data_IF_264770038611
#
_entry.id   IF_264770038611
#
_cell.length_a   1.000
_cell.length_b   1.000
_cell.length_c   1.000
_cell.angle_alpha   90.00
_cell.angle_beta   90.00
_cell.angle_gamma   90.00
#
_symmetry.space_group_name_H-M   'P 1'
#
loop_
_entity.id
_entity.type
_entity.pdbx_description
1 polymer ?
#
# COMPACT_ATOMS: atom_id res chain seq x y z
N UNK A 1 -9.99 11.77 -0.26
CA UNK A 1 -10.04 11.71 -1.18
C UNK A 1 -11.07 11.29 -2.04
N UNK A 2 -10.84 11.23 -3.27
CA UNK A 2 -11.72 10.65 -4.17
C UNK A 2 -10.86 9.61 -4.60
N UNK A 3 -11.45 7.99 -4.95
CA UNK A 3 -10.58 6.79 -5.42
C UNK A 3 -9.85 7.57 -7.10
N UNK A 4 -10.63 8.56 -7.90
CA UNK A 4 -10.01 8.58 -9.21
C UNK A 4 -8.41 9.86 -8.72
N UNK A 5 -8.77 10.44 -7.58
CA UNK A 5 -7.68 11.61 -7.34
C UNK A 5 -6.23 9.97 -6.67
N UNK A 6 -6.58 9.46 -6.08
CA UNK A 6 -5.62 7.97 -5.33
C UNK A 6 -5.36 6.93 -6.55
N UNK A 7 -6.36 7.16 -7.23
CA UNK A 7 -5.80 6.09 -8.59
C UNK A 7 -4.73 7.11 -9.38
N UNK A 8 -4.64 8.30 -9.73
CA UNK A 8 -3.58 8.95 -10.27
C UNK A 8 -2.61 9.43 -9.56
N UNK A 9 -2.32 9.08 -7.97
CA UNK A 9 -1.31 9.20 -7.51
C UNK A 9 -0.49 7.79 -7.11
N UNK A 10 -1.20 6.59 -7.67
CA UNK A 10 -0.40 5.45 -7.92
C UNK A 10 0.56 5.35 -8.97
N UNK A 11 0.62 6.82 -9.70
CA UNK A 11 1.90 6.76 -10.82
C UNK A 11 2.60 7.37 -10.14
N UNK A 12 3.77 7.49 -10.24
CA UNK A 12 4.99 7.95 -9.19
C UNK A 12 5.68 8.50 -10.70
N UNK A 13 6.73 9.43 -10.48
CA UNK A 13 7.85 10.06 -11.09
C UNK A 13 8.87 8.86 -10.58
N UNK A 14 10.55 8.96 -11.01
CA UNK A 14 11.47 8.93 -10.93
C UNK A 14 12.21 9.14 -9.52
N UNK A 15 11.50 10.07 -8.45
CA UNK A 15 12.04 10.17 -7.39
C UNK A 15 11.48 9.09 -6.09
N UNK A 16 12.45 9.05 -5.78
CA UNK A 16 12.74 7.89 -4.73
C UNK A 16 11.17 8.00 -3.41
N UNK A 17 10.98 9.34 -2.73
CA UNK A 17 10.15 9.25 -1.98
C UNK A 17 8.40 9.21 -2.76
N UNK A 18 8.19 9.58 -4.14
CA UNK A 18 7.13 9.37 -4.80
C UNK A 18 7.04 8.14 -5.13
N UNK A 19 7.67 7.61 -5.05
CA UNK A 19 8.12 5.94 -5.45
C UNK A 19 7.07 5.24 -4.06
N UNK A 20 7.83 5.37 -3.45
CA UNK A 20 7.28 4.65 -1.99
C UNK A 20 6.35 5.59 -1.82
N UNK A 21 5.54 6.62 -1.59
CA UNK A 21 4.16 7.30 -1.62
C UNK A 21 3.45 7.03 -2.11
N UNK A 22 3.62 6.93 -3.67
CA UNK A 22 2.73 6.19 -4.56
C UNK A 22 2.42 4.29 -4.45
N UNK A 23 3.37 3.91 -4.14
CA UNK A 23 3.27 2.32 -3.34
C UNK A 23 1.71 2.53 -2.26
N UNK A 24 2.35 3.35 -1.15
CA UNK A 24 1.21 3.56 -0.57
C UNK A 24 -0.01 3.73 -0.50
N UNK A 25 -0.30 4.55 -1.77
CA UNK A 25 -1.46 4.97 -2.03
C UNK A 25 -1.92 3.93 -2.51
N UNK A 26 -1.28 2.96 -3.42
CA UNK A 26 -1.61 2.04 -4.01
C UNK A 26 -2.28 0.75 -3.37
N UNK A 27 -1.88 0.76 -1.63
CA UNK A 27 -2.59 -0.23 -0.82
C UNK A 27 -3.27 0.45 -0.17
N UNK A 28 -3.52 1.37 0.02
CA UNK A 28 -5.05 2.44 0.80
C UNK A 28 -5.97 2.62 -0.64
N UNK A 29 -5.89 2.48 -1.97
CA UNK A 29 -6.74 2.44 -2.92
C UNK A 29 -7.35 1.12 -2.88
N UNK A 30 -6.07 0.16 -2.78
CA UNK A 30 -6.65 -1.37 -3.36
C UNK A 30 -7.58 -1.70 -1.88
N UNK A 31 -7.08 -1.61 -0.59
CA UNK A 31 -7.66 -1.64 0.56
C UNK A 31 -9.32 -1.49 0.48
N UNK A 32 -9.42 -0.09 -0.08
CA UNK A 32 -10.49 0.58 -0.02
C UNK A 32 -11.56 -0.12 -0.58
N UNK A 33 -11.26 0.18 -1.86
CA UNK A 33 -11.98 -1.30 -3.02
C UNK A 33 -12.07 -2.82 -2.83
N UNK A 34 -10.86 -3.13 -2.28
CA UNK A 34 -11.20 -4.87 -2.08
C UNK A 34 -12.22 -5.16 -0.57
N UNK A 35 -12.55 -4.10 0.07
CA UNK A 35 -13.56 -3.98 1.10
C UNK A 35 -14.68 -4.21 0.63
N UNK A 36 -14.95 -3.22 -0.51
CA UNK A 36 -16.20 -3.03 -1.33
C UNK A 36 -16.76 -4.50 -1.65
N UNK A 37 -16.00 -4.91 -2.45
CA UNK A 37 -15.90 -6.20 -2.96
C UNK A 37 -16.59 -7.18 -1.96
N UNK A 38 -15.63 -7.25 -0.87
CA UNK A 38 -15.61 -8.09 -0.19
C UNK A 38 -17.12 -8.16 0.37
N UNK A 39 -17.46 -6.59 0.78
CA UNK A 39 -18.72 -6.56 1.31
C UNK A 39 -20.17 -7.21 0.15
N UNK A 40 -19.56 -6.66 -1.45
CA UNK A 40 -21.00 -7.14 -1.64
C UNK A 40 -21.09 -8.80 -2.05
N UNK A 41 -19.84 -9.33 -2.45
CA UNK A 41 -20.22 -11.00 -2.39
C UNK A 41 -19.77 -11.46 -1.10
N UNK A 42 -20.43 -10.45 0.22
CA UNK A 42 -20.11 -11.65 1.35
C UNK A 42 -19.08 -12.57 1.56
N UNK A 43 -17.80 -11.95 1.19
CA UNK A 43 -16.52 -12.17 1.83
C UNK A 43 -15.80 -11.96 2.79
N UNK A 44 -14.89 -12.33 3.70
CA UNK A 44 -14.12 -11.34 4.86
C UNK A 44 -12.73 -10.95 4.01
N UNK A 45 -12.90 -9.78 3.54
CA UNK A 45 -11.43 -9.33 3.54
C UNK A 45 -10.12 -9.52 4.87
N UNK A 46 -8.74 -10.12 4.08
CA UNK A 46 -8.20 -10.50 5.03
C UNK A 46 -7.37 -9.19 5.66
N UNK A 47 -7.97 -8.29 6.58
CA UNK A 47 -7.09 -7.21 6.82
C UNK A 47 -5.75 -7.25 7.82
N UNK A 48 -6.06 -8.52 8.66
CA UNK A 48 -4.83 -8.34 9.37
C UNK A 48 -3.26 -8.99 8.00
N UNK A 49 -3.76 -9.76 7.31
CA UNK A 49 -2.18 -10.01 5.80
C UNK A 49 -2.53 -8.76 5.68
N UNK A 50 -3.28 -7.84 5.14
CA UNK A 50 -2.66 -6.71 5.00
C UNK A 50 -2.34 -5.44 5.50
N UNK A 51 -2.34 -5.36 6.93
CA UNK A 51 -1.76 -4.80 8.30
C UNK A 51 -0.29 -4.98 8.22
N UNK A 52 -0.02 -6.55 8.18
CA UNK A 52 0.89 -7.18 8.06
C UNK A 52 2.13 -6.52 7.33
N UNK A 53 1.23 -6.95 6.15
CA UNK A 53 1.53 -6.29 4.59
C UNK A 53 2.30 -5.06 4.89
N UNK A 54 1.31 -3.67 5.02
CA UNK A 54 1.93 -2.50 4.94
C UNK A 54 3.03 -2.08 6.30
N UNK A 55 2.92 -2.68 7.14
CA UNK A 55 4.00 -2.58 8.33
C UNK A 55 5.16 -2.98 7.39
N UNK A 56 4.91 -4.33 7.18
CA UNK A 56 6.58 -5.02 6.55
C UNK A 56 6.60 -3.78 5.72
N UNK A 57 5.80 -3.13 4.64
CA UNK A 57 6.71 -2.09 3.89
C UNK A 57 7.08 -0.89 4.13
N UNK A 58 6.79 -0.42 5.15
CA UNK A 58 7.09 0.94 5.94
C UNK A 58 8.30 0.54 6.84
N UNK A 59 8.50 -0.59 7.29
CA UNK A 59 10.10 -1.20 7.96
C UNK A 59 10.89 -1.21 6.54
N UNK A 60 10.63 -1.87 5.52
CA UNK A 60 11.91 -1.92 4.56
C UNK A 60 11.64 -0.42 3.67
N UNK A 61 10.91 0.23 3.85
CA UNK A 61 11.57 2.06 3.50
C UNK A 61 12.49 2.62 4.47
N UNK A 62 12.37 2.48 5.53
CA UNK A 62 13.28 2.81 7.24
C UNK A 62 14.49 2.17 6.89
N UNK A 63 14.77 0.98 6.09
CA UNK A 63 16.13 -0.13 6.23
C UNK A 63 17.27 1.31 5.90
N UNK A 64 18.49 1.14 5.88
CA UNK A 64 19.76 1.76 5.55
C UNK A 64 19.60 1.58 3.90
N UNK A 65 20.25 1.96 3.40
CA UNK A 65 20.26 1.68 1.82
C UNK A 65 21.57 0.71 1.88
N UNK A 66 22.16 0.67 2.86
CA UNK A 66 23.71 -0.82 2.77
C UNK A 66 23.23 -1.89 3.56
N UNK A 67 21.39 -2.15 4.50
CA UNK A 67 21.01 -2.84 5.23
C UNK A 67 21.57 -4.78 4.29
N UNK A 68 22.05 -5.50 5.60
CA UNK A 68 22.13 -6.60 5.26
C UNK A 68 21.04 -7.49 4.99
N UNK A 69 20.35 -7.08 6.05
CA UNK A 69 19.60 -8.01 7.45
C UNK A 69 17.84 -7.18 7.16
N UNK A 70 16.89 -7.43 7.12
CA UNK A 70 15.98 -7.08 7.08
C UNK A 70 15.45 -7.27 8.46
N UNK A 71 15.75 -7.77 9.56
CA UNK A 71 15.50 -8.48 11.00
C UNK A 71 16.38 -8.46 11.94
#
# INVERSE_FOLDING_TARGET
MNEFVQYKETYSDGNYDNVWNSIFVTCELFRTLAKDVAEYFMYTYPIDDDTNMTEYLKHVRKLPVDAKEIY
#
